data_IF_903385156390
#
_entry.id   IF_903385156390
#
_cell.length_a   1.000
_cell.length_b   1.000
_cell.length_c   1.000
_cell.angle_alpha   90.00
_cell.angle_beta   90.00
_cell.angle_gamma   90.00
#
_symmetry.space_group_name_H-M   'P 1'
#
loop_
_entity.id
_entity.type
_entity.pdbx_description
1 polymer ?
#
# COMPACT_ATOMS: atom_id res chain seq x y z
N UNK A 1 23.93 -0.83 -1.95
CA UNK A 1 24.52 -2.22 -1.99
C UNK A 1 24.27 -2.39 -3.42
N UNK A 2 25.65 -2.47 -4.10
CA UNK A 2 24.88 -3.67 -5.71
C UNK A 2 24.30 -4.60 -5.24
N UNK A 3 24.04 -4.88 -6.24
CA UNK A 3 22.50 -5.81 -6.18
C UNK A 3 23.63 -7.49 -6.08
N UNK A 4 23.36 -8.06 -5.51
CA UNK A 4 24.57 -9.46 -5.96
C UNK A 4 23.88 -10.45 -7.02
N UNK A 5 24.22 -9.80 -8.05
CA UNK A 5 23.81 -10.40 -9.23
C UNK A 5 23.50 -12.06 -9.32
N UNK A 6 24.53 -12.91 -8.33
CA UNK A 6 24.24 -14.35 -7.95
C UNK A 6 22.44 -14.41 -7.63
N UNK A 7 21.93 -13.74 -6.62
CA UNK A 7 21.04 -13.68 -5.76
C UNK A 7 19.98 -13.81 -6.72
N UNK A 8 19.38 -12.94 -7.81
CA UNK A 8 18.12 -12.76 -8.14
C UNK A 8 17.82 -14.18 -9.10
N UNK A 9 18.76 -14.41 -10.10
CA UNK A 9 18.43 -16.11 -10.86
C UNK A 9 17.49 -16.78 -10.38
N UNK A 10 17.91 -16.88 -8.77
CA UNK A 10 17.60 -17.80 -7.58
C UNK A 10 15.98 -17.58 -7.37
N UNK A 11 16.01 -16.23 -7.00
CA UNK A 11 14.65 -15.20 -6.38
C UNK A 11 13.65 -15.57 -7.69
N UNK A 12 14.22 -15.06 -9.36
CA UNK A 12 13.02 -15.46 -10.28
C UNK A 12 13.20 -16.64 -10.21
N UNK A 13 13.70 -17.70 -10.36
CA UNK A 13 13.34 -19.25 -10.12
C UNK A 13 12.21 -19.86 -9.00
N UNK A 14 11.96 -19.35 -7.94
CA UNK A 14 11.48 -19.45 -7.20
C UNK A 14 10.13 -18.89 -7.57
N UNK A 15 10.01 -17.67 -7.70
CA UNK A 15 8.90 -17.06 -8.35
C UNK A 15 8.25 -17.44 -9.43
N UNK A 16 8.78 -18.26 -10.87
CA UNK A 16 8.40 -19.19 -11.47
C UNK A 16 8.00 -20.50 -11.09
N UNK A 17 8.66 -21.18 -10.10
CA UNK A 17 7.70 -22.12 -9.82
C UNK A 17 6.58 -22.02 -8.89
N UNK A 18 6.73 -21.23 -7.59
CA UNK A 18 5.21 -20.79 -7.25
C UNK A 18 3.93 -20.29 -8.35
N UNK A 19 4.57 -19.55 -9.14
CA UNK A 19 3.54 -19.35 -9.96
C UNK A 19 3.11 -20.12 -10.92
N UNK A 20 3.84 -21.22 -10.94
CA UNK A 20 3.37 -22.66 -11.97
C UNK A 20 1.96 -23.25 -10.97
N UNK A 21 2.70 -23.56 -9.52
CA UNK A 21 1.83 -24.89 -8.99
C UNK A 21 0.71 -23.93 -8.54
N UNK A 22 0.94 -22.22 -8.38
CA UNK A 22 -0.57 -21.86 -7.79
C UNK A 22 -1.34 -21.89 -8.88
N UNK A 23 -1.15 -21.34 -9.55
CA UNK A 23 -1.87 -21.59 -10.63
C UNK A 23 -2.94 -22.43 -11.41
N UNK A 24 -1.95 -23.31 -11.30
CA UNK A 24 -2.54 -25.38 -11.49
C UNK A 24 -3.31 -25.16 -10.43
N UNK A 25 -2.95 -25.14 -9.49
CA UNK A 25 -3.68 -25.32 -8.49
C UNK A 25 -5.34 -24.83 -7.99
N UNK A 26 -5.34 -23.69 -8.36
CA UNK A 26 -6.55 -22.93 -8.36
C UNK A 26 -6.98 -22.97 -10.04
N UNK A 27 -6.68 -23.70 -10.90
CA UNK A 27 -7.77 -24.06 -11.86
C UNK A 27 -7.48 -23.04 -12.95
N UNK A 28 -7.00 -21.98 -12.56
CA UNK A 28 -6.57 -20.50 -13.57
C UNK A 28 -6.23 -21.17 -15.44
N UNK A 29 -5.78 -22.15 -14.92
CA UNK A 29 -5.66 -22.37 -16.82
C UNK A 29 -6.63 -23.18 -17.31
N UNK A 30 -7.85 -23.03 -16.56
CA UNK A 30 -9.05 -23.67 -17.05
C UNK A 30 -9.71 -22.40 -18.21
N UNK A 31 -10.42 -22.93 -19.50
CA UNK A 31 -10.96 -21.95 -20.43
C UNK A 31 -12.19 -21.40 -19.55
N UNK A 32 -12.74 -22.03 -18.38
CA UNK A 32 -13.63 -21.72 -18.06
C UNK A 32 -12.95 -21.30 -16.37
N UNK A 33 -13.87 -20.23 -15.59
CA UNK A 33 -13.19 -20.43 -14.22
C UNK A 33 -14.36 -20.90 -13.57
N UNK A 34 -13.47 -21.68 -12.52
CA UNK A 34 -14.20 -22.58 -11.52
C UNK A 34 -15.24 -23.74 -12.00
N UNK A 35 -14.95 -23.86 -13.48
CA UNK A 35 -15.53 -24.57 -14.14
C UNK A 35 -17.08 -24.10 -14.67
N UNK A 36 -16.92 -22.81 -14.72
CA UNK A 36 -18.56 -21.90 -15.00
C UNK A 36 -19.00 -21.03 -16.01
N UNK A 37 -19.82 -20.40 -16.49
CA UNK A 37 -20.01 -19.87 -17.59
C UNK A 37 -19.17 -18.62 -18.06
N UNK A 38 -18.54 -18.09 -17.18
CA UNK A 38 -17.48 -17.14 -17.29
C UNK A 38 -16.02 -17.55 -17.29
N UNK A 39 -15.08 -16.75 -18.11
CA UNK A 39 -13.60 -16.84 -18.18
C UNK A 39 -13.24 -15.78 -16.93
N UNK A 40 -12.21 -16.00 -16.49
CA UNK A 40 -11.36 -15.64 -15.46
C UNK A 40 -11.15 -13.97 -15.20
N UNK A 41 -11.36 -13.65 -16.44
CA UNK A 41 -11.57 -11.92 -16.49
C UNK A 41 -12.97 -11.39 -16.34
N UNK A 42 -13.56 -12.22 -17.29
CA UNK A 42 -15.08 -12.17 -16.81
C UNK A 42 -15.15 -11.64 -15.37
N UNK A 43 -14.99 -12.88 -15.00
CA UNK A 43 -15.49 -13.05 -13.57
C UNK A 43 -14.73 -12.00 -12.70
N UNK A 44 -13.73 -11.66 -13.11
CA UNK A 44 -12.30 -10.81 -12.71
C UNK A 44 -13.34 -8.60 -12.53
N UNK A 45 -13.40 -8.74 -13.68
CA UNK A 45 -14.53 -8.04 -14.45
C UNK A 45 -15.50 -7.26 -12.74
N UNK A 46 -16.75 -8.43 -13.00
CA UNK A 46 -17.65 -8.26 -12.26
C UNK A 46 -17.56 -8.40 -10.97
N UNK A 47 -16.66 -8.84 -10.32
CA UNK A 47 -15.84 -8.58 -8.92
C UNK A 47 -15.90 -7.41 -8.76
N UNK A 48 -14.68 -6.66 -9.30
CA UNK A 48 -14.47 -5.74 -9.05
C UNK A 48 -15.75 -4.30 -9.32
N UNK A 49 -16.39 -4.77 -10.54
CA UNK A 49 -17.27 -3.67 -10.39
C UNK A 49 -18.50 -3.46 -8.99
N UNK A 50 -18.48 -5.13 -8.54
CA UNK A 50 -19.45 -5.21 -7.18
C UNK A 50 -18.76 -4.74 -5.70
N UNK A 51 -17.34 -4.86 -6.35
CA UNK A 51 -16.51 -4.78 -4.82
C UNK A 51 -16.17 -2.91 -5.19
N UNK A 52 -16.32 -2.23 -6.55
CA UNK A 52 -16.07 -0.56 -6.54
C UNK A 52 -17.26 0.12 -6.72
N UNK A 53 -18.66 -0.05 -6.30
CA UNK A 53 -19.64 0.88 -6.87
C UNK A 53 -19.26 1.91 -7.30
N UNK A 54 -19.92 2.18 -8.98
CA UNK A 54 -19.82 3.42 -9.74
C UNK A 54 -18.70 3.19 -10.37
N UNK A 55 -17.83 1.94 -10.70
CA UNK A 55 -16.49 2.03 -11.01
C UNK A 55 -16.82 2.40 -12.78
N UNK A 56 -15.28 3.37 -13.20
CA UNK A 56 -15.02 3.61 -14.58
C UNK A 56 -14.56 2.71 -15.65
N UNK A 57 -14.73 2.65 -16.72
CA UNK A 57 -14.15 1.77 -17.73
C UNK A 57 -12.35 1.51 -17.20
N UNK A 58 -12.24 3.14 -17.45
CA UNK A 58 -10.69 3.64 -17.12
C UNK A 58 -10.16 2.85 -15.90
N UNK A 59 -10.99 3.58 -14.93
CA UNK A 59 -10.39 2.70 -13.74
C UNK A 59 -10.57 1.20 -13.87
N UNK A 60 -11.26 0.61 -13.95
CA UNK A 60 -11.20 -0.76 -14.55
C UNK A 60 -10.16 -1.54 -14.97
N UNK A 61 -9.43 -0.87 -16.52
CA UNK A 61 -8.63 -1.05 -17.18
C UNK A 61 -7.68 -1.00 -17.00
N UNK A 62 -7.32 0.28 -15.54
CA UNK A 62 -6.01 0.45 -14.77
C UNK A 62 -6.10 -0.56 -13.76
N UNK A 63 -6.73 -0.76 -12.81
CA UNK A 63 -6.80 -1.81 -11.68
C UNK A 63 -6.35 -3.41 -12.08
N UNK A 64 -7.09 -3.93 -13.83
CA UNK A 64 -6.93 -4.75 -14.27
C UNK A 64 -5.40 -5.22 -14.85
N UNK A 65 -4.76 -3.98 -15.30
CA UNK A 65 -4.10 -4.11 -16.45
C UNK A 65 -4.06 -4.46 -17.70
N UNK A 66 -5.51 -3.92 -18.00
CA UNK A 66 -6.05 -4.91 -19.54
C UNK A 66 -5.83 -3.81 -20.44
N UNK A 67 -5.73 -4.21 -21.90
CA UNK A 67 -5.63 -3.77 -22.83
C UNK A 67 -7.24 -3.10 -23.22
N UNK A 68 -6.64 -1.51 -23.72
CA UNK A 68 -8.50 -0.83 -24.47
C UNK A 68 -9.17 -1.64 -25.11
N UNK A 69 -8.94 -2.34 -25.83
CA UNK A 69 -9.92 -3.23 -26.87
C UNK A 69 -10.26 -4.40 -26.57
N UNK A 70 -9.16 -5.12 -25.45
CA UNK A 70 -9.76 -6.34 -25.06
C UNK A 70 -10.56 -5.88 -24.19
N UNK A 71 -10.62 -4.92 -23.15
CA UNK A 71 -11.91 -4.88 -22.33
C UNK A 71 -13.07 -4.07 -22.56
N UNK A 72 -12.70 -3.32 -23.82
CA UNK A 72 -13.74 -2.89 -24.55
C UNK A 72 -14.79 -3.91 -24.66
N UNK A 73 -14.47 -5.04 -25.45
CA UNK A 73 -15.08 -6.26 -25.86
C UNK A 73 -15.78 -7.12 -25.00
N UNK A 74 -15.05 -7.25 -23.96
CA UNK A 74 -15.77 -8.02 -22.24
C UNK A 74 -16.52 -7.17 -21.75
N UNK A 75 -16.63 -5.63 -21.65
CA UNK A 75 -17.62 -5.08 -21.05
C UNK A 75 -19.21 -4.98 -22.34
N UNK A 76 -18.77 -4.77 -23.49
CA UNK A 76 -19.89 -4.96 -24.74
C UNK A 76 -20.60 -6.55 -24.54
N UNK A 77 -19.77 -6.80 -24.21
CA UNK A 77 -20.40 -9.09 -24.08
C UNK A 77 -20.97 -8.54 -22.47
N UNK A 78 -20.89 -8.41 -21.36
CA UNK A 78 -21.49 -8.66 -19.89
C UNK A 78 -22.46 -7.34 -20.52
N UNK A 79 -22.49 -6.35 -20.86
CA UNK A 79 -23.50 -5.77 -21.56
C UNK A 79 -25.27 -6.07 -21.88
N UNK A 80 -24.24 -6.81 -23.18
CA UNK A 80 -25.48 -7.87 -24.28
C UNK A 80 -26.07 -8.76 -22.81
N UNK A 81 -25.10 -9.60 -22.20
CA UNK A 81 -25.72 -10.77 -21.39
C UNK A 81 -26.59 -9.90 -20.42
N UNK A 82 -26.61 -8.88 -19.93
CA UNK A 82 -27.48 -7.83 -19.27
C UNK A 82 -26.89 -8.29 -17.79
N UNK A 83 -25.71 -8.60 -17.38
CA UNK A 83 -25.12 -8.32 -16.41
C UNK A 83 -24.67 -7.30 -15.69
N UNK A 84 -24.64 -5.92 -16.91
CA UNK A 84 -23.86 -5.10 -16.23
C UNK A 84 -25.00 -4.15 -17.02
N UNK A 85 -24.59 -2.94 -16.65
CA UNK A 85 -25.07 -1.77 -17.27
C UNK A 85 -24.45 -0.25 -16.95
N UNK A 86 -24.32 0.91 -18.13
CA UNK A 86 -23.63 1.75 -18.17
C UNK A 86 -24.30 2.95 -17.94
N UNK A 87 -24.38 4.06 -16.68
CA UNK A 87 -25.19 5.56 -16.21
C UNK A 87 -23.92 6.17 -16.60
N UNK A 88 -24.38 7.54 -16.90
CA UNK A 88 -23.78 9.01 -17.08
C UNK A 88 -23.22 9.25 -15.13
N UNK A 89 -22.14 9.50 -15.65
CA UNK A 89 -21.95 10.17 -13.96
C UNK A 89 -22.23 11.42 -14.04
N UNK A 90 -23.12 11.53 -12.82
CA UNK A 90 -23.55 13.10 -12.19
C UNK A 90 -22.62 14.14 -12.21
N UNK A 91 -21.57 13.89 -11.91
CA UNK A 91 -20.06 14.52 -12.08
C UNK A 91 -19.36 15.35 -12.73
N UNK A 92 -19.43 14.04 -13.34
CA UNK A 92 -18.75 14.50 -14.95
C UNK A 92 -19.79 13.56 -16.09
N UNK A 93 -20.47 14.73 -16.74
CA UNK A 93 -21.31 13.68 -17.99
C UNK A 93 -20.66 13.20 -18.87
N UNK A 94 -19.06 13.56 -19.17
CA UNK A 94 -18.30 12.21 -20.12
C UNK A 94 -17.94 11.31 -19.78
N UNK A 95 -17.90 10.72 -18.02
CA UNK A 95 -17.51 9.60 -17.78
C UNK A 95 -19.04 8.82 -17.45
N UNK A 96 -18.93 7.73 -17.62
CA UNK A 96 -19.87 6.20 -17.72
C UNK A 96 -19.31 5.29 -16.80
N UNK A 97 -20.08 4.89 -15.58
CA UNK A 97 -19.77 3.91 -14.37
C UNK A 97 -20.69 3.00 -15.08
N UNK A 98 -19.99 1.85 -14.61
CA UNK A 98 -20.23 0.66 -14.49
C UNK A 98 -21.04 0.21 -13.65
N UNK A 99 -22.05 -0.11 -13.46
CA UNK A 99 -23.35 -0.89 -12.33
C UNK A 99 -23.68 -2.57 -12.35
N UNK A 100 -23.56 -3.47 -11.86
CA UNK A 100 -24.32 -4.28 -11.59
C UNK A 100 -26.06 -4.65 -11.64
N UNK A 101 -26.52 -5.18 -12.67
CA UNK A 101 -27.56 -5.72 -12.46
C UNK A 101 -28.28 -6.66 -11.43
N UNK A 102 -29.12 -6.68 -10.76
CA UNK A 102 -29.68 -7.56 -10.44
C UNK A 102 -29.12 -8.98 -10.85
N UNK A 103 -28.95 -9.37 -12.13
CA UNK A 103 -28.52 -11.01 -12.56
C UNK A 103 -27.02 -10.64 -12.32
N UNK A 104 -26.57 -9.49 -12.28
CA UNK A 104 -24.59 -9.49 -12.51
C UNK A 104 -24.62 -9.37 -10.67
N UNK A 105 -25.24 -9.18 -9.89
CA UNK A 105 -25.16 -9.33 -8.27
C UNK A 105 -24.99 -11.02 -8.12
N UNK A 106 -26.57 -11.90 -8.67
CA UNK A 106 -26.34 -12.87 -8.46
C UNK A 106 -25.13 -13.65 -9.04
N UNK A 107 -25.03 -13.17 -10.27
CA UNK A 107 -23.41 -13.92 -10.77
C UNK A 107 -22.48 -14.02 -10.05
N UNK A 108 -22.06 -12.55 -9.26
CA UNK A 108 -20.75 -12.35 -8.46
C UNK A 108 -21.33 -13.34 -6.99
N UNK A 109 -21.96 -13.47 -6.53
CA UNK A 109 -22.85 -14.44 -5.23
C UNK A 109 -22.27 -15.67 -5.65
N UNK A 110 -22.53 -16.10 -7.11
CA UNK A 110 -22.71 -17.62 -7.26
C UNK A 110 -21.04 -18.04 -6.92
N UNK A 111 -20.27 -16.89 -8.24
CA UNK A 111 -18.58 -16.95 -8.32
C UNK A 111 -17.91 -17.04 -6.96
N UNK A 112 -18.25 -16.04 -5.90
CA UNK A 112 -17.86 -16.35 -4.49
C UNK A 112 -18.10 -17.25 -3.67
N UNK A 113 -19.18 -17.99 -4.05
CA UNK A 113 -19.31 -19.25 -3.62
C UNK A 113 -18.78 -20.66 -4.00
N UNK A 114 -18.54 -20.61 -5.20
CA UNK A 114 -17.75 -21.41 -5.48
C UNK A 114 -16.76 -21.09 -5.80
N UNK A 115 -15.71 -20.01 -5.45
CA UNK A 115 -14.43 -19.86 -5.13
C UNK A 115 -14.10 -20.36 -3.36
N UNK A 116 -14.90 -19.92 -2.72
CA UNK A 116 -14.85 -20.11 -1.39
C UNK A 116 -15.06 -21.58 -1.16
N UNK A 117 -15.90 -22.07 -1.79
CA UNK A 117 -16.06 -23.96 -1.74
C UNK A 117 -14.21 -24.29 -2.46
N UNK A 118 -14.03 -23.78 -3.77
CA UNK A 118 -12.79 -24.14 -4.20
C UNK A 118 -11.98 -23.96 -3.05
N UNK A 119 -11.44 -22.79 -2.80
CA UNK A 119 -10.19 -22.71 -1.46
C UNK A 119 -10.28 -23.02 -0.79
N UNK A 120 -11.71 -23.93 0.30
CA UNK A 120 -12.28 -24.26 1.49
C UNK A 120 -11.72 -26.10 1.25
N UNK A 121 -11.65 -26.42 -0.07
CA UNK A 121 -10.99 -27.76 -0.55
C UNK A 121 -9.54 -27.80 -0.82
N UNK A 122 -9.16 -26.84 -1.33
CA UNK A 122 -7.49 -26.73 -1.02
C UNK A 122 -6.53 -26.34 0.02
N UNK A 123 -7.80 -25.81 0.95
CA UNK A 123 -6.88 -25.58 2.59
C UNK A 123 -7.39 -26.70 3.46
N UNK A 124 -8.80 -27.32 3.16
CA UNK A 124 -8.75 -28.65 3.75
C UNK A 124 -8.02 -30.19 3.52
N UNK A 125 -7.17 -29.63 2.67
CA UNK A 125 -6.29 -30.62 2.21
C UNK A 125 -4.55 -29.94 3.06
N UNK A 126 -4.64 -29.58 3.85
CA UNK A 126 -3.70 -28.82 4.31
C UNK A 126 -3.73 -29.18 5.67
N UNK A 127 -2.72 -29.29 6.49
CA UNK A 127 -2.50 -29.44 8.13
C UNK A 127 -3.17 -28.15 8.57
N UNK A 128 -3.28 -28.16 9.85
CA UNK A 128 -3.95 -27.17 10.55
C UNK A 128 -3.12 -26.05 10.66
N UNK A 129 -1.93 -26.44 11.08
CA UNK A 129 -0.81 -25.79 11.69
C UNK A 129 -0.12 -24.50 10.68
N UNK A 130 -0.42 -25.62 9.29
CA UNK A 130 0.56 -25.14 8.02
C UNK A 130 -0.58 -23.78 7.37
N UNK A 131 -1.80 -23.97 7.61
CA UNK A 131 -2.64 -23.38 7.16
C UNK A 131 -2.54 -21.58 7.54
N UNK A 132 -2.17 -21.75 8.78
CA UNK A 132 -1.90 -19.83 9.41
C UNK A 132 -0.76 -20.00 8.66
N UNK A 133 0.62 -20.43 8.56
CA UNK A 133 1.72 -20.43 8.05
C UNK A 133 1.47 -19.59 6.38
N UNK A 134 0.65 -20.56 5.89
CA UNK A 134 0.54 -20.45 4.30
C UNK A 134 -0.44 -18.60 4.29
N UNK A 135 -1.54 -18.89 4.99
CA UNK A 135 -2.18 -17.22 5.01
C UNK A 135 -1.69 -15.90 5.40
N UNK A 136 -0.33 -16.35 6.38
CA UNK A 136 0.15 -15.35 6.77
C UNK A 136 1.81 -15.02 5.68
N UNK A 137 2.01 -15.90 5.07
CA UNK A 137 2.59 -15.54 3.61
C UNK A 137 2.52 -15.21 2.52
N UNK A 138 1.12 -15.34 2.58
CA UNK A 138 0.01 -15.26 1.48
C UNK A 138 -0.13 -13.02 1.84
N UNK A 139 -0.43 -12.88 2.47
CA UNK A 139 -0.20 -11.20 3.56
C UNK A 139 0.52 -10.87 3.18
N UNK A 140 1.53 -11.72 3.29
CA UNK A 140 2.97 -10.67 3.30
C UNK A 140 3.65 -10.38 1.85
N UNK A 141 3.50 -11.37 0.78
CA UNK A 141 3.58 -11.05 -0.18
C UNK A 141 2.42 -10.28 -0.69
N UNK A 142 0.96 -10.44 -0.43
CA UNK A 142 0.00 -9.61 -1.01
C UNK A 142 0.64 -8.35 -0.33
N UNK A 143 1.22 -7.75 0.47
CA UNK A 143 1.54 -6.42 0.63
C UNK A 143 2.66 -6.07 0.41
N UNK A 144 3.98 -7.01 -0.34
CA UNK A 144 5.20 -6.73 -1.10
C UNK A 144 4.86 -6.25 -2.52
N UNK A 145 3.54 -6.94 -2.62
CA UNK A 145 3.30 -6.80 -4.39
C UNK A 145 2.33 -5.87 -4.42
N UNK A 146 1.65 -5.53 -3.29
CA UNK A 146 0.22 -4.47 -3.65
C UNK A 146 1.34 -3.35 -3.38
N UNK A 147 2.30 -2.66 -2.99
CA UNK A 147 3.21 -1.83 -3.04
C UNK A 147 4.19 -1.38 -4.14
N UNK A 148 4.34 -1.59 -4.89
CA UNK A 148 5.22 -2.01 -6.13
C UNK A 148 5.84 -0.48 -5.57
N UNK A 149 7.03 -0.25 -5.75
CA UNK A 149 7.75 0.95 -5.89
C UNK A 149 7.43 1.71 -7.52
N UNK A 150 7.25 2.61 -7.41
CA UNK A 150 6.95 3.03 -9.11
C UNK A 150 8.46 3.01 -9.51
N UNK A 151 8.73 2.71 -10.65
CA UNK A 151 9.82 2.54 -11.62
C UNK A 151 10.72 3.51 -11.16
N UNK A 152 11.70 3.91 -10.38
CA UNK A 152 12.75 4.57 -10.25
C UNK A 152 12.75 5.26 -8.90
N UNK A 153 11.51 4.73 -7.46
CA UNK A 153 11.82 5.26 -6.00
C UNK A 153 12.42 4.46 -5.42
N UNK A 154 13.06 4.88 -4.42
CA UNK A 154 13.30 3.84 -3.77
C UNK A 154 13.74 4.81 -1.97
N UNK A 155 13.67 3.96 -1.28
CA UNK A 155 13.83 4.49 -0.16
C UNK A 155 15.28 4.03 0.96
N UNK A 156 15.88 4.69 1.25
CA UNK A 156 17.15 5.00 1.71
C UNK A 156 17.67 5.30 3.24
N UNK A 157 17.82 4.49 4.43
CA UNK A 157 18.27 4.78 5.49
C UNK A 157 19.63 5.87 5.57
N UNK A 158 19.46 6.85 6.34
CA UNK A 158 20.35 7.75 6.05
C UNK A 158 21.62 7.47 7.39
N UNK A 159 22.91 7.10 7.25
CA UNK A 159 23.81 6.68 8.14
C UNK A 159 24.33 7.67 8.81
N UNK A 160 24.66 9.04 8.04
CA UNK A 160 25.26 10.03 8.13
C UNK A 160 24.75 11.17 7.99
N UNK A 161 24.86 12.39 8.57
CA UNK A 161 24.49 13.66 7.77
C UNK A 161 24.67 13.92 6.50
N UNK A 162 24.21 14.78 5.68
CA UNK A 162 24.57 15.27 4.73
C UNK A 162 23.05 16.24 3.53
N UNK A 163 24.30 16.89 2.75
CA UNK A 163 23.43 18.22 2.90
C UNK A 163 22.55 18.20 2.23
N UNK A 164 22.10 16.65 1.14
CA UNK A 164 20.48 17.09 0.55
C UNK A 164 19.80 16.48 1.79
N UNK A 165 19.87 15.80 2.74
CA UNK A 165 18.96 15.79 3.97
C UNK A 165 18.40 16.94 4.30
N UNK A 166 19.49 17.82 4.78
CA UNK A 166 19.40 18.97 5.26
C UNK A 166 18.44 19.85 4.00
N UNK A 167 18.42 20.02 3.57
CA UNK A 167 17.73 20.67 2.40
C UNK A 167 16.25 19.80 2.04
N UNK A 168 16.11 19.27 2.22
CA UNK A 168 14.84 18.15 2.33
C UNK A 168 14.04 18.10 3.35
N UNK A 169 14.92 18.52 4.75
CA UNK A 169 14.40 18.70 6.11
C UNK A 169 14.14 20.67 6.07
N UNK A 170 14.62 21.25 5.67
CA UNK A 170 14.64 22.99 5.35
C UNK A 170 13.42 23.09 4.40
N UNK A 171 12.71 22.24 3.63
CA UNK A 171 11.51 22.25 2.56
C UNK A 171 10.58 22.19 3.59
N UNK A 172 10.41 20.92 4.24
CA UNK A 172 9.89 20.53 5.10
C UNK A 172 9.53 21.52 6.21
N UNK A 173 10.40 21.99 6.48
CA UNK A 173 10.13 23.15 8.24
C UNK A 173 9.04 24.31 7.52
N UNK A 174 9.62 24.82 6.08
CA UNK A 174 9.16 26.11 5.48
C UNK A 174 7.75 25.39 5.23
N UNK A 175 7.55 24.55 4.85
CA UNK A 175 6.01 23.85 3.96
C UNK A 175 4.95 23.58 5.40
N UNK A 176 5.43 23.34 6.48
CA UNK A 176 4.66 23.34 7.71
C UNK A 176 5.08 24.03 8.32
N UNK A 177 5.70 25.20 8.49
CA UNK A 177 5.72 26.36 9.23
C UNK A 177 6.73 26.08 11.01
N UNK A 178 7.67 25.23 10.89
CA UNK A 178 8.05 24.58 11.98
C UNK A 178 8.92 25.82 12.58
N UNK A 179 8.43 26.22 13.59
CA UNK A 179 9.83 27.31 14.03
C UNK A 179 10.89 26.57 15.10
N UNK A 180 10.95 25.46 15.53
CA UNK A 180 12.53 24.84 15.87
C UNK A 180 12.87 24.02 15.09
N UNK A 181 13.81 24.18 14.40
CA UNK A 181 14.70 23.41 13.19
C UNK A 181 16.12 22.92 13.82
N UNK A 182 15.89 21.59 13.17
CA UNK A 182 17.04 20.76 13.71
C UNK A 182 18.56 21.05 12.78
N UNK A 183 19.64 20.74 12.79
CA UNK A 183 20.55 21.69 12.77
C UNK A 183 21.36 20.03 12.29
N UNK A 184 22.76 20.11 11.77
CA UNK A 184 23.05 19.33 11.63
C UNK A 184 23.84 18.03 12.84
N UNK A 185 24.14 18.94 14.08
CA UNK A 185 24.55 18.15 15.16
C UNK A 185 23.31 17.68 15.25
N UNK A 186 22.32 17.87 15.70
CA UNK A 186 20.82 17.59 16.64
C UNK A 186 20.47 16.52 15.42
N UNK A 187 20.74 16.65 14.45
CA UNK A 187 20.59 14.97 13.23
C UNK A 187 21.36 13.93 13.62
N UNK A 188 22.98 14.22 13.95
CA UNK A 188 23.99 13.86 14.12
C UNK A 188 23.72 12.58 15.11
N UNK A 189 23.29 13.80 16.48
CA UNK A 189 23.03 12.74 17.42
C UNK A 189 21.79 12.14 17.51
N UNK A 190 21.04 12.34 16.62
CA UNK A 190 19.49 11.43 16.75
C UNK A 190 20.13 10.18 15.67
N UNK A 191 21.00 10.40 14.63
CA UNK A 191 21.23 9.53 13.77
C UNK A 191 22.19 8.24 14.57
N UNK A 192 23.02 8.39 15.93
CA UNK A 192 23.66 8.08 16.89
C UNK A 192 23.23 6.78 17.76
N UNK A 193 21.43 7.40 17.66
CA UNK A 193 20.62 6.43 18.70
C UNK A 193 20.51 5.20 18.36
N UNK A 194 20.82 3.46 18.63
CA UNK A 194 19.98 2.74 17.90
C UNK A 194 18.81 2.54 17.50
N UNK A 195 17.88 3.33 18.19
CA UNK A 195 16.76 3.10 17.68
C UNK A 195 15.80 4.34 16.87
N UNK A 196 16.81 4.94 16.75
CA UNK A 196 16.14 6.45 16.05
C UNK A 196 16.81 5.96 14.47
N UNK A 197 15.79 6.94 13.48
CA UNK A 197 16.35 6.56 12.35
C UNK A 197 16.19 8.06 11.42
N UNK A 198 16.59 8.14 9.91
CA UNK A 198 15.89 8.89 9.16
C UNK A 198 16.05 8.33 8.31
N UNK A 199 15.28 8.12 6.95
CA UNK A 199 15.01 7.93 5.59
C UNK A 199 14.57 9.01 4.92
N UNK A 200 15.26 9.06 3.55
CA UNK A 200 15.17 9.86 2.95
C UNK A 200 14.74 8.83 1.52
N UNK A 201 13.30 9.01 1.12
CA UNK A 201 13.04 8.75 -0.80
C UNK A 201 13.33 9.42 -1.43
N UNK A 202 14.16 8.34 -2.56
CA UNK A 202 14.78 9.02 -4.15
C UNK A 202 13.31 8.95 -5.00
N UNK A 203 13.42 9.87 -5.75
CA UNK A 203 12.82 8.92 -7.35
C UNK A 203 13.74 9.58 -8.33
N UNK A 204 14.09 8.55 -9.04
CA UNK A 204 15.01 8.36 -10.47
C UNK A 204 16.43 9.27 -9.83
N UNK A 205 16.80 8.92 -8.78
CA UNK A 205 18.22 9.12 -7.75
C UNK A 205 18.33 10.70 -7.53
N UNK A 206 16.69 11.49 -7.43
CA UNK A 206 16.66 12.70 -6.85
C UNK A 206 16.01 12.71 -5.81
N UNK A 207 16.52 12.98 -4.50
CA UNK A 207 15.61 13.13 -3.10
C UNK A 207 14.20 13.69 -3.20
N UNK A 208 13.21 13.40 -3.03
CA UNK A 208 12.12 13.52 -2.76
C UNK A 208 10.92 13.43 -1.96
N UNK A 209 11.67 12.94 -0.51
CA UNK A 209 11.13 12.69 0.72
C UNK A 209 11.74 12.70 1.59
N UNK A 210 11.37 12.47 2.94
CA UNK A 210 11.67 11.95 4.19
C UNK A 210 10.85 12.20 5.34
N UNK A 211 11.64 10.69 6.08
CA UNK A 211 11.12 10.53 7.37
C UNK A 211 11.88 10.22 8.82
N UNK A 212 11.89 10.43 9.84
CA UNK A 212 12.30 10.48 11.29
C UNK A 212 11.36 9.89 11.68
N UNK A 213 12.43 8.48 12.66
CA UNK A 213 11.94 7.82 13.84
C UNK A 213 12.50 8.32 14.92
N UNK A 214 12.44 8.62 15.83
CA UNK A 214 13.02 8.87 17.06
C UNK A 214 12.55 7.96 18.33
N UNK A 215 13.23 7.71 19.17
CA UNK A 215 12.81 7.34 20.24
C UNK A 215 12.34 8.59 21.22
N UNK A 216 10.79 7.84 22.11
CA UNK A 216 10.81 8.76 22.89
C UNK A 216 10.89 8.26 24.81
N UNK A 217 11.77 9.14 25.38
CA UNK A 217 12.21 8.78 26.20
C UNK A 217 11.39 8.61 27.69
N UNK A 218 9.83 9.57 27.50
CA UNK A 218 8.54 9.66 28.44
C UNK A 218 7.85 8.88 28.40
N UNK A 219 7.70 7.70 27.43
CA UNK A 219 7.33 6.46 27.00
C UNK A 219 7.71 5.48 26.55
N UNK A 220 8.03 4.07 27.34
CA UNK A 220 8.60 3.03 27.73
C UNK A 220 8.20 2.08 26.32
N UNK A 221 9.23 1.67 25.10
CA UNK A 221 9.50 0.86 24.17
C UNK A 221 8.40 1.48 22.95
N UNK A 222 8.64 2.87 22.68
CA UNK A 222 8.51 3.89 22.13
C UNK A 222 8.86 4.72 21.14
N UNK A 223 8.12 4.76 19.98
CA UNK A 223 8.68 5.68 19.08
C UNK A 223 8.21 6.81 18.48
N UNK A 224 8.60 8.23 17.65
CA UNK A 224 7.58 9.12 17.54
C UNK A 224 8.16 9.05 16.14
N UNK A 225 7.25 9.16 14.92
CA UNK A 225 7.25 9.59 14.04
C UNK A 225 7.36 11.07 13.54
N UNK A 226 8.29 11.36 13.03
CA UNK A 226 8.48 13.01 12.44
C UNK A 226 8.69 13.62 11.58
N UNK A 227 8.96 14.36 10.87
CA UNK A 227 9.12 14.89 9.71
C UNK A 227 8.86 14.13 8.44
N UNK A 228 7.31 13.45 8.49
CA UNK A 228 7.05 12.74 6.95
C UNK A 228 6.63 13.83 5.96
N UNK A 229 7.52 14.00 5.26
CA UNK A 229 7.47 15.09 3.86
C UNK A 229 7.75 14.34 2.56
N UNK A 230 6.95 14.70 1.59
CA UNK A 230 7.04 14.13 0.08
C UNK A 230 6.53 15.67 -0.44
N UNK A 231 8.13 15.79 -1.38
CA UNK A 231 7.59 17.06 -1.89
C UNK A 231 6.60 17.29 -2.85
N UNK A 232 5.64 17.86 -3.49
CA UNK A 232 4.63 18.01 -4.08
C UNK A 232 4.24 17.57 -5.30
N UNK A 233 5.97 18.16 -6.21
CA UNK A 233 5.95 16.82 -7.62
C UNK A 233 5.58 15.72 -7.33
N UNK A 234 5.93 15.20 -6.52
CA UNK A 234 6.11 13.43 -6.18
C UNK A 234 5.12 12.98 -5.35
N UNK A 235 4.47 13.82 -4.88
CA UNK A 235 2.86 13.29 -4.38
C UNK A 235 2.14 12.72 -5.34
N UNK A 236 1.00 11.71 -4.51
CA UNK A 236 0.59 10.90 -5.06
C UNK A 236 1.21 9.09 -5.84
N UNK A 237 2.12 9.21 -5.67
CA UNK A 237 3.30 8.19 -5.63
C UNK A 237 3.12 7.02 -4.83
N UNK A 238 2.32 7.13 -3.85
CA UNK A 238 2.35 6.20 -2.58
C UNK A 238 3.64 6.51 -1.70
N UNK A 239 4.68 7.57 -1.64
CA UNK A 239 6.11 7.48 -1.18
C UNK A 239 6.16 7.59 0.64
N UNK A 240 5.18 8.68 0.55
CA UNK A 240 4.58 8.61 2.32
C UNK A 240 4.48 7.20 3.08
N UNK A 241 3.95 6.26 1.99
CA UNK A 241 3.22 5.06 2.39
C UNK A 241 4.47 4.60 2.43
N UNK A 242 5.10 4.02 1.79
CA UNK A 242 6.56 3.79 1.42
C UNK A 242 7.83 3.93 2.62
N UNK A 243 7.42 5.62 3.03
CA UNK A 243 8.60 5.63 3.94
C UNK A 243 7.92 5.16 5.62
N UNK A 244 6.61 5.08 5.32
CA UNK A 244 5.83 5.07 6.95
C UNK A 244 6.38 3.36 6.76
N UNK A 245 5.95 2.50 6.01
CA UNK A 245 6.27 0.89 5.97
C UNK A 245 7.67 0.96 6.51
N UNK A 246 8.81 1.28 5.88
CA UNK A 246 10.37 1.25 6.71
C UNK A 246 10.49 1.54 7.88
N UNK A 247 9.45 3.19 8.20
CA UNK A 247 9.84 3.34 9.72
C UNK A 247 9.48 2.45 10.79
N UNK A 248 8.07 1.74 10.43
CA UNK A 248 7.26 1.05 11.48
C UNK A 248 7.90 -1.13 11.31
N UNK A 249 8.47 -0.80 9.93
CA UNK A 249 9.10 -2.29 10.33
C UNK A 249 10.42 -1.92 10.89
N UNK A 250 11.49 -0.75 11.07
CA UNK A 250 12.66 -0.53 11.57
C UNK A 250 11.90 -0.42 12.82
N UNK A 251 11.27 0.45 13.40
CA UNK A 251 10.46 0.00 15.28
C UNK A 251 10.41 -1.07 15.79
N UNK A 252 9.94 -1.74 14.75
CA UNK A 252 8.86 -3.46 15.26
C UNK A 252 10.70 -4.20 15.70
N UNK A 253 11.54 -4.37 14.76
CA UNK A 253 13.21 -5.21 14.74
C UNK A 253 13.86 -3.93 15.80
N UNK A 254 13.22 -2.94 16.06
CA UNK A 254 14.01 -2.21 17.96
C UNK A 254 12.97 -2.53 18.95
N UNK A 255 12.07 -3.58 18.87
CA UNK A 255 11.56 -3.69 19.52
C UNK A 255 10.35 -3.01 20.32
N UNK A 256 10.05 -1.79 19.41
CA UNK A 256 9.44 -0.65 20.19
C UNK A 256 7.97 -1.45 19.73
N UNK A 257 7.16 -1.23 20.89
CA UNK A 257 5.76 -1.57 20.67
C UNK A 257 4.17 -0.06 20.14
N UNK A 258 5.16 0.85 20.25
CA UNK A 258 4.01 1.83 19.53
C UNK A 258 4.80 2.87 18.96
N UNK A 259 3.94 3.56 18.07
CA UNK A 259 4.75 5.13 17.23
C UNK A 259 4.10 5.59 17.93
N UNK A 260 3.93 6.64 17.91
CA UNK A 260 3.28 7.89 18.15
C UNK A 260 3.70 8.87 17.43
N UNK A 261 2.66 10.48 16.88
CA UNK A 261 2.96 11.33 16.11
C UNK A 261 1.97 12.12 16.57
N UNK A 262 2.45 13.52 16.30
CA UNK A 262 1.78 14.64 16.38
C UNK A 262 1.75 15.50 14.68
N UNK A 263 0.71 16.21 14.93
CA UNK A 263 0.57 16.51 13.40
C UNK A 263 -0.70 17.68 13.61
N UNK A 264 -0.50 18.12 12.65
CA UNK A 264 -1.60 19.91 12.40
C UNK A 264 -2.76 19.57 11.64
N UNK A 265 -3.73 19.57 12.37
CA UNK A 265 -5.37 19.66 12.09
C UNK A 265 -5.80 20.03 10.64
N UNK A 266 -4.84 20.88 10.08
CA UNK A 266 -5.14 21.03 8.81
C UNK A 266 -4.58 20.42 7.28
N UNK A 267 -3.53 19.37 8.03
CA UNK A 267 -2.72 18.58 7.37
C UNK A 267 -3.86 17.26 6.43
N UNK A 268 -4.73 17.25 6.86
CA UNK A 268 -5.91 16.28 6.34
C UNK A 268 -5.55 15.00 5.32
N UNK A 269 -4.32 15.08 3.72
CA UNK A 269 -4.12 14.44 3.45
C UNK A 269 -3.46 13.17 4.37
N UNK A 270 -2.46 13.86 5.41
CA UNK A 270 -1.31 13.44 6.19
C UNK A 270 -2.62 12.30 7.26
N UNK A 271 -3.35 13.32 7.77
CA UNK A 271 -4.37 12.63 8.63
C UNK A 271 -4.68 11.12 8.30
N UNK A 272 -5.25 11.60 7.21
CA UNK A 272 -6.06 9.93 6.12
C UNK A 272 -5.24 8.99 6.31
N UNK A 273 -4.18 9.71 5.79
CA UNK A 273 -2.90 8.56 5.64
C UNK A 273 -2.75 7.38 6.73
N UNK A 274 -2.57 8.06 7.80
CA UNK A 274 -2.16 7.76 9.19
C UNK A 274 -3.18 7.01 9.99
N UNK A 275 -5.21 7.58 9.66
CA UNK A 275 -5.65 6.41 9.94
C UNK A 275 -5.64 5.58 9.14
N UNK A 276 -5.86 5.32 7.91
CA UNK A 276 -5.70 4.33 6.69
C UNK A 276 -4.96 3.06 7.44
N UNK A 277 -3.52 3.68 7.79
CA UNK A 277 -2.88 2.67 8.47
C UNK A 277 -2.83 2.07 9.76
N UNK A 278 -3.98 2.60 10.56
CA UNK A 278 -4.24 1.86 11.84
C UNK A 278 -3.87 2.63 12.98
N UNK A 279 -3.48 3.99 12.60
CA UNK A 279 -3.16 5.08 13.67
C UNK A 279 -4.22 5.34 14.24
N UNK A 280 -4.28 5.80 15.13
CA UNK A 280 -5.64 6.24 16.64
C UNK A 280 -5.34 7.42 17.11
N UNK A 281 -6.12 8.15 17.21
CA UNK A 281 -6.52 9.25 18.29
C UNK A 281 -6.10 8.80 19.70
N UNK A 282 -4.96 9.94 20.08
CA UNK A 282 -4.78 10.03 21.36
C UNK A 282 -4.14 11.25 22.41
N UNK A 283 -4.11 11.27 23.37
CA UNK A 283 -4.00 12.36 24.52
C UNK A 283 -2.47 12.81 24.27
N UNK A 284 -2.33 13.86 24.32
CA UNK A 284 -1.37 15.08 24.59
C UNK A 284 0.08 14.31 24.80
N UNK A 285 1.27 13.90 23.96
CA UNK A 285 2.10 12.90 24.91
C UNK A 285 3.58 13.89 24.70
N UNK A 286 3.29 15.09 24.51
CA UNK A 286 4.42 15.82 23.95
C UNK A 286 4.20 17.61 24.83
N UNK A 287 5.14 18.38 24.57
CA UNK A 287 4.78 19.67 24.73
C UNK A 287 5.32 20.77 23.47
N UNK A 288 5.18 19.83 22.21
CA UNK A 288 5.16 20.63 20.82
C UNK A 288 3.67 22.12 21.19
N UNK A 289 4.08 22.67 20.80
CA UNK A 289 2.81 24.17 21.10
C UNK A 289 2.24 24.59 19.77
N UNK A 290 2.74 23.97 18.60
CA UNK A 290 2.20 23.93 17.01
C UNK A 290 1.45 22.73 16.85
N UNK A 291 1.48 21.34 17.72
CA UNK A 291 0.72 19.92 17.40
C UNK A 291 -0.71 20.62 17.72
N UNK A 292 -1.40 20.10 17.07
CA UNK A 292 -3.12 19.89 17.62
C UNK A 292 -4.37 18.63 17.35
N UNK A 293 -3.02 17.89 16.69
CA UNK A 293 -3.80 16.63 17.07
C UNK A 293 -2.45 15.77 17.18
N UNK A 294 -2.82 14.66 18.05
CA UNK A 294 -1.78 13.21 18.54
C UNK A 294 -2.43 12.01 18.04
N UNK A 295 -1.73 11.22 17.53
CA UNK A 295 -1.70 10.02 17.41
C UNK A 295 -1.23 8.83 17.69
N UNK A 296 -1.20 7.25 17.99
CA UNK A 296 -0.57 6.47 18.21
C UNK A 296 -1.25 4.95 17.23
N UNK A 297 -0.12 4.19 17.39
CA UNK A 297 -0.49 2.71 16.54
C UNK A 297 0.65 1.95 17.38
N UNK A 298 -0.19 0.80 17.70
CA UNK A 298 0.41 -0.33 18.43
C UNK A 298 1.05 -0.96 17.15
N UNK A 299 2.43 -1.51 17.37
CA UNK A 299 2.75 -2.41 16.17
C UNK A 299 2.51 -3.73 15.92
#
# INVERSE_FOLDING_TARGET
MPLDCSELPRQISAVREFNRLYTARLGLLRKRHLDGEFSLTEARILYEIGSHPRITASALRETLVLDRGYISRLLASLTRRKLIHQATSIVDGREKLLILTPAGERSVTHLDASSNLHISDILGSIEPQKRDALVDALREAHQILASPPAPGISVVRLTKPCDEALEILEEYYEAVHVVQRDNPDILAALLAEPASAMWLAKLDGQIVGCVVLRTLASIPNAGECKRLYVRPAARGRHIASMLLDVLEEHARNQHLEWIYLDTYHDLKPAIALYEQRGYEHCHRYNDNPQATLFMRKHL
#
